data_IF_042588319513
#
_entry.id   IF_042588319513
#
_cell.length_a   1.000
_cell.length_b   1.000
_cell.length_c   1.000
_cell.angle_alpha   90.00
_cell.angle_beta   90.00
_cell.angle_gamma   90.00
#
_symmetry.space_group_name_H-M   'P 1'
#
loop_
_entity.id
_entity.type
_entity.pdbx_description
1 polymer ?
#
# COMPACT_ATOMS: atom_id res chain seq x y z
N UNK A 1 54.91 41.64 33.80
CA UNK A 1 53.72 41.27 34.31
C UNK A 1 52.78 41.01 33.04
N UNK A 2 51.11 40.55 33.35
CA UNK A 2 50.60 39.82 32.11
C UNK A 2 50.91 38.34 32.04
N UNK A 3 49.89 37.54 32.15
CA UNK A 3 50.21 36.30 32.15
C UNK A 3 49.74 35.13 31.08
N UNK A 4 50.09 34.34 30.08
CA UNK A 4 49.73 33.27 29.32
C UNK A 4 48.31 32.83 30.28
N UNK A 5 47.17 32.78 29.47
CA UNK A 5 45.42 32.17 30.13
C UNK A 5 45.79 31.09 28.88
N UNK A 6 46.53 29.58 29.50
CA UNK A 6 45.58 28.40 28.68
C UNK A 6 44.21 28.28 29.38
N UNK A 7 43.63 28.04 28.14
CA UNK A 7 42.38 27.36 28.02
C UNK A 7 42.36 26.29 28.19
N UNK A 8 42.39 25.48 29.85
CA UNK A 8 42.22 23.99 29.15
C UNK A 8 40.75 23.52 28.88
N UNK A 9 40.79 22.36 28.01
CA UNK A 9 39.31 21.93 27.39
C UNK A 9 38.84 21.44 28.84
N UNK A 10 37.73 21.56 28.47
CA UNK A 10 36.94 20.52 29.75
C UNK A 10 36.57 19.49 29.65
N UNK A 11 37.22 17.95 30.37
CA UNK A 11 36.50 17.15 29.88
C UNK A 11 35.01 16.72 29.58
N UNK A 12 34.57 15.59 29.06
CA UNK A 12 34.08 15.50 28.22
C UNK A 12 32.84 14.42 29.26
N UNK A 13 31.85 15.46 30.50
CA UNK A 13 31.22 14.34 31.36
C UNK A 13 30.25 13.33 30.44
N UNK A 14 30.94 11.97 30.36
CA UNK A 14 29.97 10.85 29.45
C UNK A 14 28.58 10.89 30.79
N UNK A 15 27.73 11.57 30.32
CA UNK A 15 26.17 11.55 30.61
C UNK A 15 25.65 10.02 30.35
N UNK A 16 25.70 9.37 31.61
CA UNK A 16 25.10 7.90 31.23
C UNK A 16 23.57 8.22 31.82
N UNK A 17 22.85 8.17 30.23
CA UNK A 17 21.67 7.90 30.71
C UNK A 17 21.47 6.44 31.54
N UNK A 18 20.92 7.30 33.17
CA UNK A 18 20.21 5.99 33.87
C UNK A 18 18.75 5.92 33.57
N UNK A 19 18.49 4.86 32.15
CA UNK A 19 17.30 4.78 32.65
C UNK A 19 16.59 4.34 34.30
N UNK A 20 15.40 4.51 33.95
CA UNK A 20 14.42 4.39 35.20
C UNK A 20 14.38 2.97 35.06
N UNK A 21 14.57 2.84 36.84
CA UNK A 21 14.29 1.04 36.79
C UNK A 21 12.51 0.83 36.56
N UNK A 22 12.46 -0.40 35.94
CA UNK A 22 10.87 -0.17 35.65
C UNK A 22 10.41 -0.43 37.11
N UNK A 23 8.93 0.15 36.78
CA UNK A 23 8.19 0.09 38.25
C UNK A 23 7.81 -1.26 38.80
N UNK A 24 8.37 -1.20 40.19
CA UNK A 24 8.03 -2.81 41.40
C UNK A 24 6.91 -2.90 41.13
N UNK A 25 6.63 -4.62 40.37
CA UNK A 25 5.36 -5.38 40.55
C UNK A 25 4.50 -5.39 41.97
N UNK A 26 3.26 -5.15 41.68
CA UNK A 26 2.62 -4.73 42.58
C UNK A 26 2.35 -6.43 44.12
N UNK A 27 2.42 -5.77 44.92
CA UNK A 27 2.35 -6.96 45.96
C UNK A 27 1.29 -7.61 45.83
N UNK A 28 1.46 -9.08 45.78
CA UNK A 28 0.13 -9.92 46.09
C UNK A 28 -0.65 -9.67 47.17
N UNK A 29 -2.02 -9.49 46.58
CA UNK A 29 -3.10 -8.90 47.18
C UNK A 29 -3.65 -9.75 48.42
N UNK A 30 -3.58 -9.10 49.51
CA UNK A 30 -3.51 -10.02 51.05
C UNK A 30 -4.79 -11.36 51.03
N UNK A 31 -4.52 -11.98 52.11
CA UNK A 31 -5.48 -13.18 52.02
C UNK A 31 -6.97 -12.10 52.55
N UNK A 32 -6.78 -10.98 52.93
CA UNK A 32 -8.36 -10.41 53.40
C UNK A 32 -9.07 -10.27 52.35
N UNK A 33 -8.63 -9.79 50.52
CA UNK A 33 -9.19 -8.98 50.06
C UNK A 33 -9.92 -10.76 49.20
N UNK A 34 -8.79 -11.34 48.97
CA UNK A 34 -9.79 -12.99 48.30
C UNK A 34 -10.77 -13.23 48.76
N UNK A 35 -10.83 -13.59 50.29
CA UNK A 35 -12.22 -14.08 51.21
C UNK A 35 -13.40 -12.97 51.03
N UNK A 36 -13.06 -12.29 50.21
CA UNK A 36 -14.20 -10.88 50.50
C UNK A 36 -14.53 -10.83 48.73
N UNK A 37 -14.11 -11.36 48.18
CA UNK A 37 -14.71 -11.60 46.80
C UNK A 37 -15.30 -12.89 46.68
N UNK A 38 -14.87 -14.32 46.99
CA UNK A 38 -15.33 -15.22 47.27
C UNK A 38 -16.83 -14.88 48.02
N UNK A 39 -17.41 -14.12 49.37
CA UNK A 39 -17.88 -13.98 50.16
C UNK A 39 -18.95 -13.27 49.00
N UNK A 40 -18.71 -13.00 48.01
CA UNK A 40 -19.97 -12.26 47.56
C UNK A 40 -20.43 -13.10 46.29
N UNK A 41 -20.13 -14.29 46.19
CA UNK A 41 -20.16 -15.06 44.72
C UNK A 41 -20.96 -16.33 44.75
N UNK A 42 -21.53 -16.34 46.01
CA UNK A 42 -22.64 -17.06 46.64
C UNK A 42 -23.69 -17.07 47.27
N UNK A 43 -25.05 -16.45 46.21
CA UNK A 43 -26.28 -16.59 46.50
C UNK A 43 -27.75 -16.34 45.91
N UNK A 44 -27.64 -18.03 45.60
CA UNK A 44 -29.05 -18.29 45.18
C UNK A 44 -29.56 -19.70 46.37
N UNK A 45 -30.27 -20.10 46.48
CA UNK A 45 -31.61 -20.42 45.44
C UNK A 45 -33.00 -19.82 46.07
N UNK A 46 -34.50 -19.74 45.96
CA UNK A 46 -35.15 -20.84 45.60
C UNK A 46 -36.14 -20.52 45.28
N UNK A 47 -36.80 -21.62 44.64
CA UNK A 47 -38.62 -22.11 44.18
C UNK A 47 -39.33 -21.67 45.01
N UNK A 48 -40.76 -21.62 43.59
CA UNK A 48 -42.12 -21.64 44.28
C UNK A 48 -43.10 -22.03 42.97
N UNK A 49 -43.31 -23.46 42.90
CA UNK A 49 -44.52 -24.75 42.75
C UNK A 49 -44.83 -24.49 41.73
N UNK A 50 -45.70 -25.24 41.23
CA UNK A 50 -46.20 -25.71 39.55
C UNK A 50 -47.36 -26.31 39.90
N UNK A 51 -48.31 -26.53 38.24
CA UNK A 51 -48.40 -28.43 38.17
C UNK A 51 -48.44 -28.11 36.60
N UNK A 52 -48.27 -29.54 36.17
CA UNK A 52 -48.48 -30.75 35.35
C UNK A 52 -48.70 -29.42 33.73
N UNK A 53 -48.89 -30.25 32.82
CA UNK A 53 -49.74 -30.91 31.74
C UNK A 53 -48.68 -32.16 30.56
N UNK A 54 -49.46 -33.09 30.39
CA UNK A 54 -48.63 -34.15 29.25
C UNK A 54 -47.71 -33.73 28.01
N UNK A 55 -46.69 -34.57 27.40
CA UNK A 55 -46.13 -34.30 26.76
C UNK A 55 -46.54 -34.51 24.80
N UNK A 56 -45.93 -34.13 23.95
CA UNK A 56 -46.29 -33.70 22.74
C UNK A 56 -45.40 -33.86 21.59
N UNK A 57 -44.61 -34.47 20.64
CA UNK A 57 -43.35 -34.81 19.77
C UNK A 57 -44.54 -34.59 18.12
N UNK A 58 -43.59 -33.98 17.19
CA UNK A 58 -42.70 -32.64 16.75
C UNK A 58 -43.73 -32.12 15.68
N UNK A 59 -43.43 -30.89 15.26
CA UNK A 59 -43.81 -30.47 13.87
C UNK A 59 -43.01 -28.70 14.16
N UNK A 60 -42.80 -28.08 12.96
CA UNK A 60 -42.87 -27.02 12.10
C UNK A 60 -41.64 -26.20 12.59
N UNK A 61 -40.90 -25.55 11.77
CA UNK A 61 -39.48 -24.93 11.93
C UNK A 61 -40.03 -23.70 10.95
N UNK A 62 -39.38 -22.80 11.66
CA UNK A 62 -39.68 -21.28 10.81
C UNK A 62 -38.43 -20.96 9.66
N UNK A 63 -38.07 -21.80 8.72
CA UNK A 63 -37.77 -20.71 7.36
C UNK A 63 -36.91 -19.39 8.17
N UNK A 64 -35.36 -19.64 7.32
CA UNK A 64 -34.81 -18.44 6.62
C UNK A 64 -35.04 -17.18 6.84
N UNK A 65 -34.38 -16.45 8.08
CA UNK A 65 -33.87 -15.28 8.29
C UNK A 65 -32.61 -15.47 6.76
N UNK A 66 -33.33 -14.43 6.52
CA UNK A 66 -32.45 -13.86 4.92
C UNK A 66 -31.44 -13.10 5.48
N UNK A 67 -30.54 -12.93 4.55
CA UNK A 67 -29.21 -12.45 5.14
C UNK A 67 -29.67 -10.98 4.53
N UNK A 68 -29.85 -10.24 5.52
CA UNK A 68 -30.17 -8.78 5.52
C UNK A 68 -28.75 -8.38 5.00
N UNK A 69 -28.77 -7.46 3.70
CA UNK A 69 -28.09 -7.25 2.61
C UNK A 69 -27.34 -5.80 3.48
N UNK A 70 -25.90 -5.50 4.04
CA UNK A 70 -25.18 -4.98 4.32
C UNK A 70 -25.47 -3.25 4.10
N UNK A 71 -26.23 -2.48 5.03
CA UNK A 71 -26.60 -1.34 4.56
C UNK A 71 -25.37 -0.21 5.03
N UNK A 72 -24.93 -0.23 3.72
CA UNK A 72 -23.79 0.86 3.81
C UNK A 72 -23.78 1.56 4.81
N UNK A 73 -22.70 2.45 5.49
CA UNK A 73 -23.14 3.39 6.09
C UNK A 73 -23.01 5.28 4.95
N UNK A 74 -24.30 5.82 5.59
CA UNK A 74 -24.85 6.54 4.31
C UNK A 74 -24.02 7.53 4.64
N UNK A 75 -22.63 8.38 3.51
CA UNK A 75 -22.22 9.28 3.78
C UNK A 75 -22.57 10.33 3.69
N UNK A 76 -22.55 11.53 4.55
CA UNK A 76 -23.23 12.73 4.42
C UNK A 76 -22.48 13.67 3.13
N UNK A 77 -23.12 14.26 2.24
CA UNK A 77 -22.96 14.77 0.89
C UNK A 77 -21.71 15.94 1.31
N UNK A 78 -21.18 16.09 2.44
CA UNK A 78 -19.99 16.96 2.79
C UNK A 78 -18.45 16.21 2.71
N UNK A 79 -18.66 15.08 2.93
CA UNK A 79 -17.64 13.55 3.15
C UNK A 79 -17.36 12.88 2.03
N UNK A 80 -18.40 12.76 0.41
CA UNK A 80 -18.01 12.09 -0.28
C UNK A 80 -16.89 12.82 -1.20
N UNK A 81 -16.45 11.90 -1.71
CA UNK A 81 -14.87 12.06 -2.84
C UNK A 81 -15.70 12.32 -4.00
N UNK A 82 -17.02 12.17 -4.64
CA UNK A 82 -17.51 12.19 -5.28
C UNK A 82 -18.75 13.57 -5.86
N UNK A 83 -18.35 14.19 -4.69
CA UNK A 83 -19.19 15.68 -4.43
C UNK A 83 -18.68 16.66 -5.49
N UNK A 84 -19.18 17.47 -6.39
CA UNK A 84 -19.22 18.37 -7.05
C UNK A 84 -18.69 19.40 -6.80
N UNK A 85 -18.11 19.27 -5.81
CA UNK A 85 -17.06 20.44 -4.91
C UNK A 85 -15.90 19.89 -4.74
N UNK A 86 -15.37 18.58 -5.04
CA UNK A 86 -14.14 18.55 -4.74
C UNK A 86 -13.45 18.18 -5.94
N UNK A 87 -11.92 18.22 -6.09
CA UNK A 87 -11.55 18.18 -7.84
C UNK A 87 -11.25 16.55 -8.20
N UNK A 88 -11.50 15.55 -6.99
CA UNK A 88 -11.72 14.12 -7.89
C UNK A 88 -13.46 13.94 -8.29
N UNK A 89 -14.45 14.51 -7.26
CA UNK A 89 -15.48 14.35 -8.03
C UNK A 89 -15.86 15.69 -9.62
N UNK A 90 -15.20 16.48 -9.58
CA UNK A 90 -15.06 16.75 -10.81
C UNK A 90 -14.22 16.14 -11.84
N UNK A 91 -13.31 15.65 -11.53
CA UNK A 91 -12.72 14.70 -12.54
C UNK A 91 -13.22 13.33 -12.82
N UNK A 92 -14.23 12.69 -11.58
CA UNK A 92 -15.01 11.74 -11.86
C UNK A 92 -15.98 12.03 -13.00
N UNK A 93 -17.17 13.06 -12.44
CA UNK A 93 -18.15 13.40 -13.49
C UNK A 93 -17.74 13.78 -14.95
N UNK A 94 -16.57 14.78 -15.42
CA UNK A 94 -16.43 15.00 -16.49
C UNK A 94 -15.88 14.00 -17.31
N UNK A 95 -14.77 12.42 -16.47
CA UNK A 95 -14.80 11.59 -17.43
C UNK A 95 -16.10 10.25 -17.37
N UNK A 96 -16.87 11.03 -16.51
CA UNK A 96 -17.99 9.63 -17.16
C UNK A 96 -18.77 10.17 -17.97
N UNK A 97 -18.97 11.74 -18.52
CA UNK A 97 -19.75 12.12 -19.45
C UNK A 97 -18.54 12.26 -20.76
N UNK A 98 -17.39 12.05 -20.76
CA UNK A 98 -16.77 11.62 -21.56
C UNK A 98 -16.94 10.57 -22.10
N UNK A 99 -17.27 9.54 -21.28
CA UNK A 99 -17.50 7.94 -21.79
C UNK A 99 -19.05 7.96 -21.99
N UNK A 100 -19.78 8.50 -21.74
CA UNK A 100 -21.17 8.79 -22.62
C UNK A 100 -21.20 9.12 -23.52
N UNK A 101 -20.50 10.11 -23.75
CA UNK A 101 -19.97 10.65 -25.72
C UNK A 101 -19.43 10.00 -26.30
N UNK A 102 -18.55 9.11 -26.15
CA UNK A 102 -17.37 8.02 -26.35
C UNK A 102 -18.54 7.04 -26.98
N UNK A 103 -19.61 6.63 -26.13
CA UNK A 103 -20.68 5.37 -26.31
C UNK A 103 -21.89 5.95 -27.79
N UNK A 104 -21.87 6.97 -27.77
CA UNK A 104 -22.51 7.66 -28.63
C UNK A 104 -22.01 7.79 -30.26
N UNK A 105 -20.64 8.35 -30.10
CA UNK A 105 -19.97 8.45 -31.54
C UNK A 105 -18.78 6.95 -31.25
N UNK A 106 -19.31 5.86 -32.27
CA UNK A 106 -18.83 4.77 -32.51
C UNK A 106 -17.60 4.73 -33.17
N UNK A 107 -17.02 5.87 -33.06
CA UNK A 107 -15.33 6.23 -33.75
C UNK A 107 -14.24 5.81 -32.95
N UNK A 108 -13.42 4.73 -33.01
CA UNK A 108 -12.25 4.30 -32.32
C UNK A 108 -11.56 5.19 -31.91
N UNK A 109 -11.61 5.33 -29.89
CA UNK A 109 -10.68 6.19 -30.02
C UNK A 109 -9.47 6.11 -29.49
N UNK A 110 -8.40 6.93 -29.71
CA UNK A 110 -7.34 6.92 -29.08
C UNK A 110 -6.75 7.06 -27.56
N UNK A 111 -7.70 7.40 -27.25
CA UNK A 111 -7.86 6.87 -25.56
C UNK A 111 -8.05 6.02 -24.91
N UNK A 112 -7.19 5.82 -23.68
CA UNK A 112 -7.23 4.49 -23.16
C UNK A 112 -8.94 4.20 -21.90
N UNK A 113 -9.26 2.89 -22.47
CA UNK A 113 -10.31 2.76 -20.68
C UNK A 113 -9.77 3.37 -19.72
N UNK A 114 -10.78 4.06 -19.23
CA UNK A 114 -10.36 4.40 -17.49
C UNK A 114 -11.27 3.14 -16.01
N UNK A 115 -10.38 3.45 -15.57
CA UNK A 115 -10.64 2.41 -14.29
C UNK A 115 -10.19 3.12 -12.96
N UNK A 116 -11.33 2.83 -11.65
CA UNK A 116 -11.53 3.72 -10.86
C UNK A 116 -10.65 2.72 -10.35
N UNK A 117 -9.75 3.28 -9.01
CA UNK A 117 -9.03 2.45 -7.81
C UNK A 117 -9.34 3.35 -6.43
N UNK A 118 -9.41 2.37 -5.65
CA UNK A 118 -8.74 3.15 -4.36
C UNK A 118 -7.72 1.74 -3.82
N UNK A 119 -6.51 2.41 -3.16
CA UNK A 119 -5.42 1.61 -2.93
C UNK A 119 -5.21 2.34 -1.15
N UNK A 120 -4.92 1.09 -0.81
CA UNK A 120 -4.30 1.08 0.65
C UNK A 120 -2.90 1.65 1.10
N UNK A 121 -2.74 2.30 1.85
CA UNK A 121 -1.13 2.52 2.21
C UNK A 121 -0.81 3.65 3.06
N UNK A 122 0.06 4.58 3.10
CA UNK A 122 0.58 6.14 4.19
C UNK A 122 0.60 7.07 3.64
N UNK A 123 0.19 8.18 3.76
CA UNK A 123 -0.32 9.03 3.14
C UNK A 123 1.32 10.12 3.96
N UNK A 124 2.32 10.40 3.52
CA UNK A 124 3.46 10.97 3.67
C UNK A 124 3.63 12.40 3.51
N UNK A 125 3.52 13.32 4.55
CA UNK A 125 3.57 14.83 4.29
C UNK A 125 5.07 15.06 4.27
N UNK A 126 5.18 15.77 3.34
CA UNK A 126 6.98 16.25 3.44
C UNK A 126 6.17 18.11 3.56
N UNK A 127 6.88 19.03 4.65
CA UNK A 127 7.36 19.95 4.08
C UNK A 127 8.09 20.51 3.41
N UNK A 128 8.14 21.66 2.65
CA UNK A 128 8.90 22.51 1.86
C UNK A 128 9.83 22.86 2.88
N UNK A 129 11.51 22.35 2.74
CA UNK A 129 12.40 22.39 3.43
C UNK A 129 12.72 23.76 4.13
N UNK A 130 12.16 25.20 3.67
CA UNK A 130 12.22 26.63 3.83
C UNK A 130 11.55 26.44 5.08
N UNK A 131 10.36 25.83 5.83
CA UNK A 131 9.58 26.25 6.62
C UNK A 131 9.56 25.38 7.84
N UNK A 132 10.20 24.02 8.13
CA UNK A 132 10.19 22.68 8.84
C UNK A 132 10.18 23.25 10.20
N UNK A 133 11.67 24.23 10.59
CA UNK A 133 11.75 25.09 11.54
C UNK A 133 10.47 25.15 12.51
N UNK A 134 9.80 25.67 11.11
CA UNK A 134 8.12 26.69 12.44
C UNK A 134 7.19 25.33 12.70
N UNK A 135 7.17 24.21 12.94
CA UNK A 135 6.82 22.81 13.19
C UNK A 135 7.43 22.70 14.53
N UNK A 136 8.76 21.95 14.63
CA UNK A 136 9.21 21.15 15.42
C UNK A 136 10.05 21.46 16.51
N UNK A 137 9.24 22.67 17.14
CA UNK A 137 9.35 23.03 18.62
C UNK A 137 8.49 23.03 19.33
N UNK A 138 7.40 22.29 18.73
CA UNK A 138 5.87 22.00 20.00
C UNK A 138 5.76 20.92 19.80
N UNK A 139 4.99 20.03 20.67
CA UNK A 139 3.93 19.28 20.85
C UNK A 139 2.65 19.75 20.05
N UNK A 140 2.49 19.28 19.22
CA UNK A 140 1.08 19.97 18.44
C UNK A 140 -0.01 18.83 19.15
N UNK A 141 -1.03 19.31 19.01
CA UNK A 141 -1.88 18.01 19.20
C UNK A 141 -2.78 17.36 17.72
N UNK A 142 -3.58 16.70 17.24
CA UNK A 142 -3.99 16.40 16.40
C UNK A 142 -4.98 17.63 15.57
N UNK A 143 -5.84 18.57 16.29
CA UNK A 143 -6.50 19.22 15.87
C UNK A 143 -4.99 20.65 15.65
N UNK A 144 -4.72 20.67 16.27
CA UNK A 144 -3.14 21.87 15.65
C UNK A 144 -2.54 21.84 14.38
N UNK A 145 -2.05 20.43 14.14
CA UNK A 145 -1.28 19.72 13.46
C UNK A 145 -2.74 19.71 12.09
N UNK A 146 -4.26 19.27 12.06
CA UNK A 146 -4.93 19.20 11.22
C UNK A 146 -5.43 20.78 10.87
N UNK A 147 -5.30 22.20 12.03
CA UNK A 147 -5.33 23.43 11.35
C UNK A 147 -4.20 23.91 10.78
N UNK A 148 -3.03 23.90 11.00
CA UNK A 148 -1.79 24.08 10.58
C UNK A 148 -1.54 23.35 8.97
N UNK A 149 -1.87 21.97 8.93
CA UNK A 149 -1.80 21.47 7.51
C UNK A 149 -3.01 22.32 6.36
N UNK A 150 -4.00 22.60 7.11
CA UNK A 150 -4.88 23.50 6.46
C UNK A 150 -4.66 24.98 5.91
N UNK A 151 -3.96 25.81 7.07
CA UNK A 151 -3.34 26.71 7.02
C UNK A 151 -1.94 27.21 5.95
N UNK A 152 -1.90 25.84 5.89
CA UNK A 152 0.05 25.70 5.02
C UNK A 152 -0.55 24.62 3.80
N UNK A 153 -1.52 24.86 3.38
CA UNK A 153 -1.61 23.47 2.29
C UNK A 153 -0.45 23.48 0.88
N UNK A 154 -0.39 24.60 0.67
CA UNK A 154 0.11 25.03 -0.46
C UNK A 154 1.54 24.92 -0.45
N UNK A 155 2.35 24.74 0.56
CA UNK A 155 3.44 24.08 1.24
C UNK A 155 3.75 22.63 1.45
N UNK A 156 2.83 21.99 1.71
CA UNK A 156 2.60 20.59 1.96
C UNK A 156 2.65 19.61 0.44
N UNK A 157 3.78 19.05 0.10
CA UNK A 157 3.65 17.52 -1.01
C UNK A 157 3.27 16.56 -0.08
N UNK A 158 2.36 15.97 -0.19
CA UNK A 158 1.68 14.94 -0.18
C UNK A 158 2.51 13.72 -0.93
N UNK A 159 2.87 12.51 -0.47
CA UNK A 159 3.26 11.11 -1.21
C UNK A 159 2.50 10.37 -0.37
N UNK A 160 2.10 9.11 -1.72
CA UNK A 160 1.32 7.81 -1.43
C UNK A 160 2.14 6.89 -1.41
N UNK A 161 2.52 6.64 0.10
CA UNK A 161 2.58 4.86 -0.10
C UNK A 161 1.88 3.83 -0.18
N UNK A 162 1.93 3.07 -1.20
CA UNK A 162 1.30 1.91 -0.92
C UNK A 162 1.61 0.67 -0.52
N UNK A 163 2.79 0.49 0.25
CA UNK A 163 3.26 -0.53 1.09
C UNK A 163 2.77 -0.77 2.42
N UNK A 164 2.09 -2.16 2.07
CA UNK A 164 1.39 -2.22 3.21
C UNK A 164 2.26 -3.46 4.21
N UNK A 165 2.92 -4.20 3.88
CA UNK A 165 3.27 -5.26 4.74
C UNK A 165 4.40 -6.19 4.02
N UNK A 166 5.17 -6.72 4.60
CA UNK A 166 6.06 -8.03 3.79
C UNK A 166 5.73 -9.04 4.70
N UNK A 167 4.76 -9.02 5.73
CA UNK A 167 4.56 -10.89 5.73
C UNK A 167 3.01 -11.12 5.13
N UNK A 168 3.68 -12.31 4.61
CA UNK A 168 2.24 -13.45 3.82
C UNK A 168 1.14 -13.42 4.75
N UNK A 169 0.94 -13.47 6.13
CA UNK A 169 0.39 -13.96 7.18
C UNK A 169 -0.77 -12.60 7.11
N UNK A 170 0.13 -11.53 6.82
CA UNK A 170 -0.84 -9.50 7.04
C UNK A 170 -1.77 -10.06 5.61
N UNK A 171 -0.81 -10.44 4.73
CA UNK A 171 -1.38 -9.98 3.62
C UNK A 171 -3.12 -11.19 3.20
N UNK A 172 -2.28 -12.36 3.74
CA UNK A 172 -3.51 -13.38 4.08
C UNK A 172 -4.65 -13.04 4.70
N UNK A 173 -4.28 -12.04 5.84
CA UNK A 173 -5.38 -11.72 6.82
C UNK A 173 -6.23 -10.37 5.85
N UNK A 174 -5.85 -9.68 4.99
CA UNK A 174 -6.36 -8.54 4.02
C UNK A 174 -7.23 -9.36 3.33
N UNK A 175 -6.80 -10.55 2.58
CA UNK A 175 -7.66 -11.28 1.74
C UNK A 175 -9.23 -11.51 2.26
N UNK A 176 -8.67 -12.06 3.55
CA UNK A 176 -9.47 -12.79 4.13
C UNK A 176 -10.68 -11.99 5.07
N UNK A 177 -10.49 -10.00 5.68
CA UNK A 177 -11.27 -9.03 5.55
C UNK A 177 -11.63 -8.76 4.61
N UNK A 178 -11.42 -8.74 3.60
CA UNK A 178 -12.14 -8.02 2.29
C UNK A 178 -12.79 -9.30 1.78
N UNK A 179 -12.88 -10.42 1.78
CA UNK A 179 -13.95 -11.22 1.48
C UNK A 179 -15.01 -11.79 2.26
N UNK A 180 -14.86 -11.65 3.67
CA UNK A 180 -15.49 -11.67 4.83
C UNK A 180 -16.15 -13.64 4.98
N UNK A 181 -17.48 -13.48 4.32
CA UNK A 181 -17.80 -14.95 3.87
C UNK A 181 -18.33 -15.22 2.45
N UNK A 182 -17.67 -14.38 1.18
CA UNK A 182 -18.25 -14.29 -0.27
C UNK A 182 -17.55 -15.69 -0.44
N UNK A 183 -17.81 -16.40 -1.52
CA UNK A 183 -17.26 -18.15 -1.85
C UNK A 183 -16.43 -17.18 -3.10
N UNK A 184 -16.78 -16.36 -3.59
CA UNK A 184 -16.33 -15.87 -4.69
C UNK A 184 -15.12 -16.16 -4.76
N UNK A 185 -14.62 -17.52 -6.20
CA UNK A 185 -13.44 -17.54 -6.50
C UNK A 185 -11.95 -16.41 -6.41
N UNK A 186 -10.85 -17.54 -6.22
CA UNK A 186 -9.77 -16.63 -5.75
C UNK A 186 -8.72 -16.54 -7.10
N UNK A 187 -9.02 -15.90 -7.91
CA UNK A 187 -7.89 -15.75 -8.91
C UNK A 187 -6.54 -14.99 -8.49
N UNK A 188 -5.54 -16.08 -9.50
CA UNK A 188 -4.10 -15.88 -8.85
C UNK A 188 -3.32 -15.58 -10.01
N UNK A 189 -2.69 -14.29 -10.07
CA UNK A 189 -1.91 -14.29 -11.63
C UNK A 189 -0.36 -14.06 -11.32
N UNK A 190 0.88 -14.09 -11.67
CA UNK A 190 2.06 -14.75 -11.94
C UNK A 190 2.75 -13.99 -12.96
N UNK A 191 3.12 -12.58 -12.93
CA UNK A 191 3.41 -12.02 -14.12
C UNK A 191 5.03 -11.15 -13.80
N UNK A 192 5.40 -10.30 -15.10
CA UNK A 192 6.58 -9.70 -15.05
C UNK A 192 6.05 -8.54 -15.43
N UNK A 193 5.55 -6.82 -14.97
CA UNK A 193 5.83 -6.10 -15.34
C UNK A 193 7.22 -5.21 -15.64
N UNK A 194 7.58 -5.12 -16.62
CA UNK A 194 9.01 -4.67 -16.88
C UNK A 194 8.97 -3.40 -17.72
N UNK A 195 9.76 -2.88 -17.35
CA UNK A 195 9.40 -1.07 -17.77
C UNK A 195 10.78 -1.00 -18.72
N UNK A 196 10.78 -0.56 -20.08
CA UNK A 196 11.34 -0.29 -20.86
C UNK A 196 11.65 1.35 -21.69
N UNK A 197 12.68 1.66 -21.77
CA UNK A 197 12.59 2.67 -22.93
C UNK A 197 13.19 2.28 -24.47
N UNK A 198 12.67 3.01 -25.34
CA UNK A 198 13.30 2.49 -26.81
C UNK A 198 13.73 3.54 -27.45
N UNK A 199 14.02 3.59 -27.94
CA UNK A 199 14.86 4.63 -29.17
C UNK A 199 14.46 5.79 -29.40
N UNK A 200 13.16 5.83 -29.07
CA UNK A 200 12.64 7.39 -29.44
C UNK A 200 12.34 8.11 -28.13
N UNK A 201 13.07 7.24 -27.28
CA UNK A 201 13.08 7.82 -25.49
C UNK A 201 11.41 7.65 -24.75
N UNK A 202 10.53 7.04 -25.19
CA UNK A 202 9.26 6.31 -25.04
C UNK A 202 9.40 5.25 -23.89
N UNK A 203 8.62 5.71 -22.56
CA UNK A 203 8.60 4.99 -21.45
C UNK A 203 7.39 3.60 -21.97
N UNK A 204 7.35 2.42 -22.17
CA UNK A 204 6.79 1.16 -21.95
C UNK A 204 6.37 0.25 -20.90
N UNK A 205 5.51 -0.24 -20.58
CA UNK A 205 5.23 -1.24 -20.05
C UNK A 205 4.92 -2.60 -20.63
N UNK A 206 5.62 -3.41 -20.36
CA UNK A 206 5.51 -4.70 -20.21
C UNK A 206 4.67 -5.32 -19.64
N UNK A 207 3.93 -6.24 -19.85
CA UNK A 207 3.52 -7.49 -19.03
C UNK A 207 3.69 -8.51 -19.63
N UNK A 208 3.84 -9.30 -19.01
CA UNK A 208 4.71 -10.90 -19.21
C UNK A 208 4.29 -11.91 -18.33
N UNK A 209 3.28 -13.30 -19.05
CA UNK A 209 2.81 -14.19 -18.24
C UNK A 209 4.34 -15.08 -17.89
N UNK A 210 4.39 -15.51 -16.15
CA UNK A 210 5.42 -16.28 -15.22
C UNK A 210 6.05 -17.15 -16.42
N UNK A 211 4.49 -17.86 -16.88
CA UNK A 211 4.17 -19.34 -17.04
C UNK A 211 4.55 -19.51 -18.68
N UNK A 212 3.54 -18.90 -19.74
CA UNK A 212 3.37 -18.55 -20.90
C UNK A 212 4.35 -17.10 -21.38
N UNK A 213 5.32 -17.19 -21.86
CA UNK A 213 6.03 -15.82 -22.08
C UNK A 213 5.60 -15.01 -23.59
N UNK A 214 5.27 -16.03 -24.12
CA UNK A 214 4.48 -15.70 -25.48
C UNK A 214 3.31 -14.78 -25.50
N UNK A 215 2.51 -15.12 -24.17
CA UNK A 215 1.35 -13.98 -23.65
C UNK A 215 1.80 -12.97 -22.97
N UNK A 216 2.22 -11.58 -23.95
CA UNK A 216 2.55 -10.13 -23.62
C UNK A 216 1.91 -9.43 -24.07
N UNK A 217 1.52 -8.28 -23.29
CA UNK A 217 1.65 -7.03 -24.08
C UNK A 217 2.01 -5.76 -23.95
N UNK A 218 2.26 -5.05 -24.54
CA UNK A 218 3.24 -3.74 -25.10
C UNK A 218 2.36 -2.66 -25.06
N UNK A 219 2.24 -1.80 -23.43
CA UNK A 219 1.44 -0.77 -23.29
C UNK A 219 2.22 0.66 -23.19
N UNK A 220 1.83 1.85 -23.21
CA UNK A 220 2.17 2.73 -22.70
C UNK A 220 1.65 2.96 -21.31
N UNK A 221 2.55 3.98 -20.19
CA UNK A 221 2.47 3.88 -19.14
C UNK A 221 1.00 4.30 -18.85
N UNK A 222 0.48 3.84 -17.84
CA UNK A 222 -0.86 4.22 -17.20
C UNK A 222 -0.94 5.63 -16.70
N UNK A 223 -1.81 6.47 -17.17
CA UNK A 223 -2.00 7.93 -16.65
C UNK A 223 -3.12 8.10 -15.78
N UNK A 224 -2.55 8.63 -14.51
CA UNK A 224 -3.55 9.15 -13.24
C UNK A 224 -4.14 10.63 -14.25
N UNK A 225 -5.44 10.55 -14.24
CA UNK A 225 -6.34 11.73 -14.21
C UNK A 225 -7.01 12.01 -13.37
N UNK A 226 -7.15 11.58 -12.11
CA UNK A 226 -7.82 12.42 -11.04
C UNK A 226 -7.14 11.51 -9.99
N UNK A 227 -6.69 12.33 -8.69
CA UNK A 227 -6.39 11.56 -7.13
C UNK A 227 -7.10 12.29 -6.21
N UNK A 228 -7.22 11.82 -5.18
CA UNK A 228 -7.79 11.79 -3.92
C UNK A 228 -6.65 11.02 -2.83
N UNK A 229 -6.69 11.64 -1.54
CA UNK A 229 -6.14 11.20 -0.37
C UNK A 229 -6.68 11.06 0.68
N UNK A 230 -7.32 10.16 1.31
CA UNK A 230 -8.80 10.06 2.30
C UNK A 230 -7.70 9.76 3.51
N UNK A 231 -7.84 10.32 4.71
CA UNK A 231 -6.80 10.34 5.76
C UNK A 231 -7.45 9.64 6.78
N UNK A 232 -7.17 8.86 7.70
CA UNK A 232 -7.96 8.31 8.48
C UNK A 232 -6.70 8.66 10.24
N UNK A 233 -7.45 9.82 10.67
CA UNK A 233 -6.61 9.93 11.79
C UNK A 233 -6.25 9.43 12.98
N UNK A 234 -6.97 8.19 13.10
CA UNK A 234 -7.33 7.12 14.44
C UNK A 234 -6.81 6.21 13.80
N UNK A 235 -6.23 5.87 13.25
CA UNK A 235 -6.06 4.07 12.20
C UNK A 235 -4.63 4.44 11.71
N UNK A 236 -3.93 2.53 11.54
CA UNK A 236 -2.50 3.04 10.72
C UNK A 236 -2.11 3.30 9.40
N UNK A 237 -3.70 3.12 8.66
CA UNK A 237 -3.57 3.07 7.18
C UNK A 237 -4.67 4.45 6.54
N UNK A 238 -4.24 4.67 5.97
CA UNK A 238 -4.65 5.58 4.90
C UNK A 238 -5.44 5.07 3.39
N UNK A 239 -5.96 6.06 2.42
CA UNK A 239 -6.22 5.25 1.50
C UNK A 239 -5.96 6.27 0.32
N UNK A 240 -6.00 6.26 -1.28
CA UNK A 240 -5.60 6.93 -1.93
C UNK A 240 -6.75 6.56 -2.91
N UNK A 241 -7.51 6.96 -3.69
CA UNK A 241 -8.95 6.97 -4.74
C UNK A 241 -8.05 7.80 -6.09
N UNK A 242 -7.63 6.71 -7.04
CA UNK A 242 -7.10 7.53 -8.75
C UNK A 242 -8.06 7.15 -9.73
N UNK A 243 -7.92 7.93 -10.68
CA UNK A 243 -8.59 7.52 -12.07
C UNK A 243 -7.37 7.18 -12.63
N UNK A 244 -7.69 6.32 -13.51
CA UNK A 244 -6.33 5.96 -14.15
C UNK A 244 -7.06 5.44 -15.28
N UNK A 245 -6.25 6.19 -16.52
CA UNK A 245 -6.36 5.93 -18.03
C UNK A 245 -5.56 4.84 -18.29
N UNK A 246 -6.05 3.97 -18.36
CA UNK A 246 -5.12 2.40 -18.97
C UNK A 246 -4.25 2.86 -20.15
N UNK A 247 -2.88 2.41 -20.17
CA UNK A 247 -2.14 2.83 -21.60
C UNK A 247 -3.01 1.69 -22.30
N UNK A 248 -2.89 1.96 -23.90
CA UNK A 248 -3.33 1.35 -24.88
C UNK A 248 -2.00 0.64 -25.67
N UNK A 249 -1.84 -0.14 -25.89
CA UNK A 249 -1.18 -0.61 -26.83
C UNK A 249 0.01 0.07 -27.63
N UNK A 250 1.10 0.08 -27.50
CA UNK A 250 1.68 0.91 -28.47
C UNK A 250 2.52 0.62 -29.81
N UNK A 251 2.30 1.16 -30.78
CA UNK A 251 3.07 0.81 -31.82
C UNK A 251 3.97 1.43 -32.21
N UNK A 252 5.31 1.13 -30.98
CA UNK A 252 6.70 1.26 -31.00
C UNK A 252 7.67 0.16 -32.12
N UNK A 253 8.56 1.52 -32.56
CA UNK A 253 9.33 0.97 -33.62
C UNK A 253 10.05 0.00 -32.95
N UNK A 254 10.64 -0.06 -31.95
CA UNK A 254 11.24 -1.01 -30.77
C UNK A 254 10.71 -2.34 -30.86
N UNK A 255 9.38 -2.53 -31.58
CA UNK A 255 8.84 -3.89 -31.24
C UNK A 255 9.47 -5.31 -31.28
N UNK A 256 10.50 -4.68 -32.21
CA UNK A 256 11.02 -6.34 -33.03
C UNK A 256 12.04 -6.39 -31.94
N UNK A 257 13.02 -5.75 -31.36
CA UNK A 257 13.44 -5.42 -30.31
C UNK A 257 12.77 -6.49 -29.09
N UNK A 258 11.80 -5.93 -28.42
CA UNK A 258 10.98 -5.98 -27.40
C UNK A 258 10.60 -7.74 -27.75
N UNK A 259 10.15 -8.50 -29.29
CA UNK A 259 10.35 -9.52 -29.20
C UNK A 259 11.22 -10.21 -28.89
N UNK A 260 12.64 -9.46 -29.57
CA UNK A 260 14.01 -10.60 -29.44
C UNK A 260 14.22 -11.04 -27.92
N UNK A 261 14.07 -9.54 -26.94
CA UNK A 261 14.07 -9.87 -25.37
C UNK A 261 13.38 -10.98 -24.90
N UNK A 262 11.97 -10.75 -24.95
CA UNK A 262 11.08 -11.72 -24.44
C UNK A 262 11.60 -12.97 -24.68
N UNK A 263 11.89 -13.28 -26.37
CA UNK A 263 11.74 -15.13 -26.71
C UNK A 263 13.41 -15.13 -25.99
N UNK A 264 13.94 -14.61 -25.83
CA UNK A 264 15.21 -15.05 -25.13
C UNK A 264 15.26 -14.92 -23.53
N UNK A 265 13.88 -14.53 -23.34
CA UNK A 265 14.16 -14.96 -21.28
C UNK A 265 14.28 -16.20 -21.12
N UNK A 266 15.17 -16.58 -20.04
CA UNK A 266 15.59 -18.11 -19.86
C UNK A 266 15.27 -17.87 -18.06
N UNK A 267 14.55 -18.46 -17.40
CA UNK A 267 14.78 -18.64 -16.32
C UNK A 267 16.02 -19.01 -15.83
N UNK A 268 16.25 -18.48 -14.38
CA UNK A 268 17.88 -18.27 -13.69
C UNK A 268 18.11 -18.90 -12.95
N UNK A 269 18.32 -20.01 -12.43
CA UNK A 269 18.32 -20.87 -11.08
C UNK A 269 16.75 -21.58 -10.40
N UNK A 270 16.24 -20.32 -10.25
CA UNK A 270 14.54 -20.45 -9.60
C UNK A 270 14.24 -19.08 -9.78
N UNK A 271 13.03 -19.63 -10.36
CA UNK A 271 11.79 -18.00 -10.49
C UNK A 271 11.97 -17.67 -9.03
N UNK A 272 11.35 -15.94 -9.37
CA UNK A 272 10.91 -15.39 -10.58
C UNK A 272 12.58 -14.88 -11.27
N UNK A 273 13.80 -15.57 -10.81
CA UNK A 273 14.76 -15.13 -11.61
C UNK A 273 14.97 -14.35 -13.24
N UNK A 274 15.67 -13.92 -13.75
CA UNK A 274 15.86 -14.42 -15.30
C UNK A 274 16.75 -13.93 -15.75
N UNK A 275 17.59 -14.47 -16.87
CA UNK A 275 18.15 -13.97 -17.33
C UNK A 275 17.33 -13.82 -19.10
N UNK A 276 18.82 -13.01 -19.97
CA UNK A 276 17.92 -12.15 -21.39
C UNK A 276 19.44 -12.06 -21.92
N UNK A 277 18.81 -11.47 -23.47
CA UNK A 277 19.49 -10.85 -24.44
C UNK A 277 18.98 -9.11 -24.40
N UNK A 278 19.44 -8.40 -23.93
CA UNK A 278 18.72 -6.75 -24.65
C UNK A 278 19.34 -6.76 -25.93
N UNK A 279 18.36 -6.28 -27.04
CA UNK A 279 19.34 -5.48 -28.20
C UNK A 279 18.96 -4.09 -28.30
N UNK A 280 19.84 -3.66 -28.88
CA UNK A 280 20.98 -2.51 -28.62
C UNK A 280 19.70 -1.09 -28.94
N UNK A 281 18.52 -1.44 -29.34
CA UNK A 281 17.02 -0.50 -29.98
C UNK A 281 16.27 -0.55 -28.23
N UNK A 282 16.62 -1.17 -27.09
CA UNK A 282 15.84 -1.35 -25.99
C UNK A 282 16.55 -0.86 -24.75
N UNK A 283 16.35 -0.20 -23.70
CA UNK A 283 16.85 -0.28 -22.56
C UNK A 283 15.67 -0.66 -21.31
N UNK A 284 16.16 -1.47 -20.66
CA UNK A 284 15.25 -2.07 -18.84
C UNK A 284 15.57 -0.79 -17.95
N UNK A 285 14.70 -0.26 -17.64
CA UNK A 285 14.13 0.68 -16.20
C UNK A 285 14.25 0.08 -14.90
N UNK A 286 13.25 -0.57 -14.84
CA UNK A 286 13.14 -1.45 -13.96
C UNK A 286 12.28 -3.17 -13.90
N UNK A 287 12.26 -4.32 -13.50
CA UNK A 287 12.16 -5.24 -13.50
C UNK A 287 10.57 -5.40 -12.38
N UNK A 288 9.75 -5.47 -12.04
CA UNK A 288 8.86 -5.76 -11.17
C UNK A 288 8.52 -7.89 -11.34
N UNK A 289 8.50 -8.61 -10.36
CA UNK A 289 7.87 -9.68 -10.27
C UNK A 289 6.98 -9.41 -9.78
N UNK A 290 5.39 -10.00 -9.83
CA UNK A 290 3.87 -9.36 -9.25
C UNK A 290 3.32 -10.47 -9.08
N UNK A 291 2.92 -10.87 -8.16
CA UNK A 291 1.90 -12.12 -7.74
C UNK A 291 0.77 -11.34 -7.16
N UNK A 292 -0.21 -11.61 -8.10
CA UNK A 292 -1.60 -11.12 -7.45
C UNK A 292 -2.78 -12.25 -6.85
N UNK A 293 -3.32 -12.08 -5.92
CA UNK A 293 -4.13 -12.43 -5.43
C UNK A 293 -5.62 -12.19 -5.87
N UNK A 294 -6.87 -12.12 -6.10
CA UNK A 294 -7.90 -11.05 -6.37
C UNK A 294 -9.06 -12.04 -6.15
N UNK A 295 -10.04 -11.14 -6.05
CA UNK A 295 -12.03 -11.79 -6.33
C UNK A 295 -12.82 -10.78 -6.35
N UNK A 296 -13.87 -11.16 -7.17
CA UNK A 296 -14.48 -9.95 -7.02
C UNK A 296 -15.77 -9.69 -6.24
N UNK A 297 -16.48 -8.88 -6.42
CA UNK A 297 -17.20 -8.61 -5.01
C UNK A 297 -18.26 -7.08 -5.18
N UNK A 298 -19.97 -7.38 -5.63
CA UNK A 298 -20.74 -6.70 -6.11
C UNK A 298 -19.78 -5.71 -7.56
N UNK A 299 -19.53 -6.00 -8.56
CA UNK A 299 -18.93 -5.71 -9.81
C UNK A 299 -17.32 -4.93 -9.49
N UNK A 300 -17.18 -4.80 -8.24
CA UNK A 300 -15.46 -4.41 -8.03
C UNK A 300 -14.77 -5.51 -7.86
N UNK A 301 -13.28 -5.39 -8.13
CA UNK A 301 -11.87 -6.55 -8.22
C UNK A 301 -11.66 -5.93 -6.34
N UNK A 302 -11.65 -6.69 -5.26
CA UNK A 302 -10.45 -6.59 -4.61
C UNK A 302 -9.19 -7.29 -5.24
N UNK A 303 -8.04 -7.04 -4.92
CA UNK A 303 -6.65 -7.33 -5.27
C UNK A 303 -6.05 -6.93 -4.17
N UNK A 304 -4.90 -8.34 -3.41
CA UNK A 304 -3.64 -8.32 -2.90
C UNK A 304 -2.89 -8.63 -3.97
N UNK A 305 -1.58 -7.85 -4.00
CA UNK A 305 -0.40 -8.10 -4.98
C UNK A 305 1.05 -8.17 -3.92
N UNK A 306 2.14 -9.66 -3.90
CA UNK A 306 3.13 -9.23 -3.56
C UNK A 306 3.90 -8.81 -4.53
N UNK A 307 5.21 -7.61 -4.63
CA UNK A 307 5.62 -7.14 -5.89
C UNK A 307 7.38 -7.59 -5.08
N UNK A 308 7.73 -8.14 -6.31
CA UNK A 308 9.85 -8.38 -6.19
C UNK A 308 9.92 -7.28 -7.36
N UNK A 309 10.66 -5.94 -6.52
CA UNK A 309 11.69 -5.52 -7.09
C UNK A 309 13.15 -6.36 -7.49
N UNK A 310 13.42 -6.68 -8.93
CA UNK A 310 14.47 -7.44 -9.10
C UNK A 310 15.86 -6.55 -9.33
N UNK A 311 16.87 -7.21 -8.97
CA UNK A 311 18.53 -6.90 -9.78
C UNK A 311 18.59 -6.46 -10.71
N UNK A 312 18.97 -5.55 -11.18
CA UNK A 312 19.58 -5.29 -12.52
C UNK A 312 20.69 -5.58 -12.77
N UNK A 313 21.30 -7.01 -13.00
CA UNK A 313 22.54 -6.87 -13.89
C UNK A 313 23.44 -7.12 -14.87
N UNK A 314 24.68 -6.70 -15.26
CA UNK A 314 24.81 -7.04 -16.62
C UNK A 314 25.79 -7.85 -16.96
N UNK A 315 25.82 -8.82 -17.39
CA UNK A 315 26.71 -9.91 -17.27
C UNK A 315 27.01 -10.01 -18.59
N UNK A 316 28.25 -10.82 -19.08
CA UNK A 316 29.03 -11.23 -20.27
C UNK A 316 28.60 -12.72 -20.52
N UNK A 317 27.44 -13.28 -21.18
CA UNK A 317 27.70 -14.52 -21.65
C UNK A 317 27.29 -14.45 -22.88
N UNK A 318 27.99 -15.45 -23.17
CA UNK A 318 27.62 -15.70 -25.21
C UNK A 318 26.06 -15.74 -25.73
N UNK A 319 25.06 -15.85 -24.86
CA UNK A 319 23.36 -15.83 -25.32
C UNK A 319 23.05 -13.97 -24.35
N UNK A 320 23.39 -13.88 -23.43
CA UNK A 320 22.71 -12.95 -22.46
C UNK A 320 23.21 -11.88 -22.05
N UNK A 321 23.29 -10.76 -22.32
CA UNK A 321 23.77 -9.55 -21.71
C UNK A 321 23.56 -8.83 -20.12
N UNK A 322 22.49 -9.72 -20.14
CA UNK A 322 21.40 -9.26 -19.15
C UNK A 322 20.59 -10.19 -17.93
N UNK A 323 20.87 -9.97 -16.38
CA UNK A 323 19.96 -10.78 -15.61
C UNK A 323 19.38 -9.62 -14.68
N UNK A 324 18.45 -10.53 -14.40
CA UNK A 324 17.09 -9.98 -13.54
C UNK A 324 17.37 -10.87 -11.79
N UNK A 325 17.42 -10.34 -11.07
CA UNK A 325 17.41 -11.56 -9.72
C UNK A 325 16.56 -10.90 -8.53
N UNK A 326 15.98 -11.85 -8.17
CA UNK A 326 15.38 -11.92 -6.92
C UNK A 326 16.88 -12.34 -5.63
N UNK A 327 16.82 -11.32 -5.06
CA UNK A 327 18.02 -12.04 -3.35
C UNK A 327 16.99 -12.98 -2.55
N UNK A 328 17.33 -13.24 -1.41
CA UNK A 328 16.84 -13.82 -0.26
C UNK A 328 15.60 -13.44 0.00
N UNK A 329 14.39 -13.48 0.82
CA UNK A 329 13.03 -13.00 1.27
C UNK A 329 13.75 -11.51 2.39
N UNK A 330 14.82 -12.06 3.48
CA UNK A 330 15.81 -11.14 4.02
C UNK A 330 16.42 -10.31 3.41
N UNK A 331 16.89 -10.21 2.35
CA UNK A 331 17.55 -8.94 1.61
C UNK A 331 16.98 -8.31 1.05
N UNK A 332 15.58 -8.75 0.06
CA UNK A 332 14.53 -7.76 -0.50
C UNK A 332 13.93 -6.89 0.17
N UNK A 333 13.73 -7.44 1.26
CA UNK A 333 12.87 -6.85 2.92
C UNK A 333 13.91 -5.52 3.26
N UNK A 334 15.27 -6.01 3.53
CA UNK A 334 15.74 -5.10 4.27
C UNK A 334 15.83 -3.93 3.27
N UNK A 335 16.46 -4.46 2.08
CA UNK A 335 16.16 -3.53 0.63
C UNK A 335 15.54 -2.65 0.51
N UNK A 336 14.18 -2.88 0.92
CA UNK A 336 12.98 -2.29 0.73
C UNK A 336 12.65 -2.93 -0.54
N UNK A 337 12.48 -4.13 -1.36
CA UNK A 337 12.03 -4.52 -2.63
C UNK A 337 11.30 -5.90 -2.83
N UNK A 338 10.92 -5.94 -1.27
CA UNK A 338 10.25 -7.03 -1.76
C UNK A 338 8.62 -6.34 -0.38
N UNK A 339 7.60 -5.78 -1.24
CA UNK A 339 6.50 -5.94 -0.28
C UNK A 339 4.85 -5.96 -0.79
N UNK A 340 3.89 -6.10 0.03
CA UNK A 340 2.83 -6.07 -0.27
C UNK A 340 1.75 -5.06 -0.81
N UNK A 341 0.92 -4.74 -1.62
CA UNK A 341 0.34 -3.75 -2.11
C UNK A 341 -1.60 -4.29 -2.07
N UNK A 342 -2.31 -3.60 -1.87
CA UNK A 342 -3.85 -4.03 -1.62
C UNK A 342 -4.35 -2.50 -2.10
N UNK A 343 -6.02 -2.84 -2.25
CA UNK A 343 -6.96 -2.08 -3.02
C UNK A 343 -8.08 -3.24 -3.83
N UNK A 344 -9.10 -2.00 -4.05
CA UNK A 344 -10.18 -2.18 -5.20
C UNK A 344 -9.98 -1.56 -6.23
N UNK A 345 -10.54 -2.25 -7.25
CA UNK A 345 -10.41 -1.87 -8.71
C UNK A 345 -11.64 -2.31 -9.19
N UNK A 346 -12.12 -1.15 -10.59
CA UNK A 346 -13.11 -1.30 -11.37
C UNK A 346 -13.23 -0.51 -12.36
N UNK A 347 -14.32 -0.87 -13.19
CA UNK A 347 -14.44 -0.05 -14.96
C UNK A 347 -15.76 0.55 -14.56
N UNK A 348 -16.45 0.21 -13.64
CA UNK A 348 -17.50 1.06 -13.32
C UNK A 348 -17.50 2.11 -12.18
N UNK A 349 -17.92 3.72 -13.12
CA UNK A 349 -17.50 4.62 -12.41
C UNK A 349 -18.44 5.33 -11.46
N UNK A 350 -19.80 4.45 -11.51
CA UNK A 350 -21.04 4.96 -10.67
C UNK A 350 -20.72 4.54 -9.13
N UNK A 351 -20.12 3.35 -9.14
CA UNK A 351 -19.54 2.45 -8.08
C UNK A 351 -18.97 3.44 -6.78
N UNK A 352 -18.28 4.59 -7.31
CA UNK A 352 -17.31 5.30 -6.92
C UNK A 352 -17.79 5.57 -5.33
N UNK A 353 -18.92 6.13 -5.19
CA UNK A 353 -19.04 6.03 -3.59
C UNK A 353 -19.52 4.41 -2.86
N UNK A 354 -19.69 3.42 -3.71
CA UNK A 354 -20.13 2.34 -3.02
C UNK A 354 -18.17 1.72 -3.01
N UNK A 355 -17.30 1.79 -3.51
CA UNK A 355 -15.73 2.25 -2.98
C UNK A 355 -15.42 2.90 -2.13
N UNK A 356 -16.05 4.46 -1.82
CA UNK A 356 -15.44 4.76 -0.71
C UNK A 356 -16.10 4.28 0.60
N UNK A 357 -17.47 3.73 0.55
CA UNK A 357 -17.93 3.35 1.94
C UNK A 357 -17.05 2.11 2.14
N UNK A 358 -16.41 1.38 1.28
CA UNK A 358 -15.79 0.00 1.64
C UNK A 358 -14.39 -0.02 1.82
N UNK A 359 -13.53 1.38 1.25
CA UNK A 359 -12.70 1.47 2.17
C UNK A 359 -12.88 1.97 3.25
N UNK A 360 -13.87 2.66 3.93
CA UNK A 360 -14.35 3.36 5.08
C UNK A 360 -14.87 2.08 6.28
N UNK A 361 -15.18 1.22 5.13
CA UNK A 361 -15.55 -0.17 6.35
C UNK A 361 -14.12 -1.15 6.78
N UNK A 362 -13.46 -0.94 5.65
CA UNK A 362 -11.93 -1.98 5.54
C UNK A 362 -11.18 -1.06 6.35
N UNK A 363 -10.67 0.22 5.92
CA UNK A 363 -9.26 0.27 6.68
C UNK A 363 -9.06 0.18 8.23
N UNK A 364 -10.47 0.60 8.84
CA UNK A 364 -10.73 0.66 10.56
C UNK A 364 -10.01 -1.14 10.93
N UNK A 365 -10.46 -1.81 9.82
CA UNK A 365 -10.09 -3.60 10.26
C UNK A 365 -8.90 -3.33 10.27
N UNK A 366 -7.97 -2.58 9.74
CA UNK A 366 -6.31 -3.19 8.97
C UNK A 366 -5.44 -2.71 9.76
N UNK A 367 -5.62 -2.35 10.69
CA UNK A 367 -4.79 -1.86 12.09
C UNK A 367 -3.92 -2.50 13.05
N UNK A 368 -4.04 -4.14 12.68
CA UNK A 368 -2.90 -5.01 13.05
C UNK A 368 -2.04 -5.31 11.53
N UNK A 369 -2.24 -5.24 10.57
CA UNK A 369 -1.58 -5.03 9.71
C UNK A 369 -0.58 -4.42 9.28
N UNK A 370 0.92 -5.15 9.19
CA UNK A 370 2.43 -4.57 9.28
C UNK A 370 2.65 -4.60 10.92
N UNK A 371 2.09 -5.29 11.67
CA UNK A 371 2.32 -5.24 12.64
C UNK A 371 4.21 -6.04 13.21
N UNK A 372 3.88 -7.37 12.16
CA UNK A 372 5.15 -7.98 11.63
C UNK A 372 6.47 -7.72 10.74
N UNK A 373 5.92 -6.18 10.48
CA UNK A 373 6.59 -5.98 9.34
C UNK A 373 8.33 -5.68 9.72
N UNK A 374 9.21 -6.83 9.26
CA UNK A 374 10.96 -6.90 9.17
C UNK A 374 10.84 -5.38 8.50
N UNK A 375 10.80 -4.06 8.49
CA UNK A 375 11.36 -3.08 8.10
C UNK A 375 13.41 -2.65 8.29
N UNK A 376 13.31 -1.97 7.55
CA UNK A 376 14.64 -2.04 8.00
C UNK A 376 15.34 -1.35 8.91
N UNK A 377 15.57 -2.29 10.36
CA UNK A 377 15.68 -2.02 11.50
C UNK A 377 16.96 -0.92 11.70
N UNK A 378 18.05 -1.16 10.15
CA UNK A 378 19.01 -0.70 10.22
C UNK A 378 19.02 0.69 10.24
N UNK A 379 19.13 1.64 11.18
CA UNK A 379 19.53 2.81 11.20
C UNK A 379 20.66 2.85 10.06
N UNK A 380 21.19 3.40 9.42
CA UNK A 380 22.58 3.37 8.67
C UNK A 380 23.30 4.30 9.48
N UNK A 381 23.66 4.09 10.74
CA UNK A 381 24.91 4.72 11.87
C UNK A 381 25.69 4.50 10.86
N UNK A 382 26.54 5.23 9.78
CA UNK A 382 27.62 4.79 8.96
C UNK A 382 27.56 5.95 7.61
N UNK A 383 26.16 6.31 7.42
CA UNK A 383 25.96 7.87 6.59
C UNK A 383 26.32 8.84 7.24
N UNK A 384 27.90 8.72 7.90
CA UNK A 384 28.73 9.86 7.98
C UNK A 384 28.97 10.96 6.58
N UNK A 385 29.02 12.18 6.79
CA UNK A 385 29.11 12.75 5.59
C UNK A 385 29.51 12.42 4.41
N UNK A 386 28.74 12.30 3.26
CA UNK A 386 29.78 12.08 2.18
C UNK A 386 29.71 13.55 1.60
N UNK A 387 30.93 14.33 2.58
CA UNK A 387 31.61 15.39 2.09
C UNK A 387 31.68 15.00 0.07
N UNK A 388 30.78 16.21 -0.04
CA UNK A 388 30.85 17.03 -1.43
C UNK A 388 32.45 17.04 -1.34
N UNK A 389 33.21 16.90 -2.35
CA UNK A 389 34.67 17.17 -2.22
C UNK A 389 34.56 18.74 -3.17
N UNK A 390 35.12 19.02 -2.18
CA UNK A 390 34.89 20.72 -2.55
C UNK A 390 36.12 21.09 -3.50
N UNK A 391 35.67 21.26 -4.76
CA UNK A 391 36.71 21.46 -5.84
C UNK A 391 37.67 22.23 -5.44
N UNK A 392 38.75 22.32 -5.46
CA UNK A 392 40.16 22.37 -5.16
C UNK A 392 40.58 23.49 -6.27
N UNK A 393 40.41 24.56 -6.08
CA UNK A 393 40.49 25.90 -6.73
C UNK A 393 42.15 25.75 -7.09
N UNK A 394 42.99 25.49 -7.62
CA UNK A 394 44.01 26.03 -7.88
C UNK A 394 44.36 26.77 -7.81
N UNK A 395 45.27 27.58 -7.22
CA UNK A 395 45.65 29.07 -7.07
C UNK A 395 46.77 29.44 -7.65
N UNK A 396 46.40 29.60 -8.85
CA UNK A 396 46.70 30.33 -10.27
C UNK A 396 46.15 30.79 -11.60
#
# INVERSE_FOLDING_TARGET
>A
MAQKKNQIKPAGKKVVAQLELPDPVPPPKSKRAQKREEAMSQKAPTVGQAPSVTPTRPQAAPTSTQAAAATLPHLSASKKLTSSKHPFGVALEKEKERQRMQEEDDTGSEIGPVKLLAQFGTILMRHDEQNWKKLTHHVHDASDLQTSFRKNAQFLKSEFLNRLTTSTTDATSLIHLARGQATSELETDTRYEIFVRDTAGALLKLTVDAFHKSAYSVKKSDQIIGEALSHFPVHVWDARFVLVELGLESETTSLHHIKDFIISMETDQKAPSFRAQIPLGIRIETVLAKRSFAFHVDDMRFFATQVQWLCQESIEDRKHNFRALARTEEDMIAEQRLWWEAGWETFDLEKADYMQAKVNEMVPQMDAIGLENKGPFVRLEGYEEAQEPEPEIPFW
#
